data_IF_364098271888
#
_entry.id   IF_364098271888
#
_cell.length_a   1.000
_cell.length_b   1.000
_cell.length_c   1.000
_cell.angle_alpha   90.00
_cell.angle_beta   90.00
_cell.angle_gamma   90.00
#
_symmetry.space_group_name_H-M   'P 1'
#
loop_
_entity.id
_entity.type
_entity.pdbx_description
1 polymer ?
#
# COMPACT_ATOMS: atom_id res chain seq x y z
N UNK A 1 5.09 9.69 -4.33
CA UNK A 1 3.89 10.34 -4.44
C UNK A 1 2.59 10.83 -3.07
N UNK A 2 2.45 12.02 -2.90
CA UNK A 2 1.74 12.36 -1.84
C UNK A 2 0.46 12.15 -1.61
N UNK A 3 0.29 12.12 -0.08
CA UNK A 3 -1.06 11.28 0.11
C UNK A 3 -2.34 12.15 -0.60
N UNK A 4 -2.37 13.21 -0.71
CA UNK A 4 -3.22 13.99 -1.61
C UNK A 4 -3.23 13.51 -2.84
N UNK A 5 -2.27 13.64 -3.39
CA UNK A 5 -2.55 13.19 -4.55
C UNK A 5 -3.23 12.12 -4.91
N UNK A 6 -2.93 11.03 -4.28
CA UNK A 6 -3.32 9.33 -4.39
C UNK A 6 -4.64 9.32 -4.29
N UNK A 7 -5.46 10.10 -2.71
CA UNK A 7 -6.35 10.31 -2.58
C UNK A 7 -7.31 10.60 -3.64
N UNK A 8 -6.99 11.84 -4.59
CA UNK A 8 -7.75 12.17 -5.88
C UNK A 8 -7.56 11.16 -6.64
N UNK A 9 -6.27 10.65 -7.11
CA UNK A 9 -6.26 9.59 -8.09
C UNK A 9 -6.89 8.18 -7.99
N UNK A 10 -7.01 7.50 -6.92
CA UNK A 10 -7.97 6.88 -6.15
C UNK A 10 -8.85 6.93 -5.73
N UNK A 11 -9.56 8.21 -5.67
CA UNK A 11 -11.23 8.43 -5.17
C UNK A 11 -11.37 7.46 -3.64
N UNK A 12 -10.28 7.71 -2.76
CA UNK A 12 -10.55 7.77 -1.38
C UNK A 12 -9.97 8.79 -0.85
N UNK A 13 -10.79 8.82 0.29
CA UNK A 13 -10.07 9.77 1.43
C UNK A 13 -8.87 9.64 2.51
N UNK A 14 -8.21 10.67 2.48
CA UNK A 14 -6.92 10.59 3.58
C UNK A 14 -6.87 10.30 4.47
N UNK A 15 -8.08 10.09 5.35
CA UNK A 15 -7.99 9.02 6.56
C UNK A 15 -8.33 8.00 6.07
N UNK A 16 -8.92 7.36 5.06
CA UNK A 16 -8.42 5.88 4.65
C UNK A 16 -7.04 5.80 4.32
N UNK A 17 -6.71 6.53 3.78
CA UNK A 17 -5.20 5.75 3.76
C UNK A 17 -3.92 5.81 4.59
N UNK A 18 -4.52 7.15 5.73
CA UNK A 18 -3.85 6.98 6.82
C UNK A 18 -4.00 5.75 8.22
N UNK A 19 -5.41 5.14 7.87
CA UNK A 19 -5.69 3.86 8.34
C UNK A 19 -5.09 2.49 7.40
N UNK A 20 -5.17 2.67 6.70
CA UNK A 20 -4.09 1.85 6.12
C UNK A 20 -2.82 1.68 6.38
N UNK A 21 -2.10 2.82 6.62
CA UNK A 21 -0.90 2.95 7.50
C UNK A 21 -0.57 2.76 8.71
N UNK A 22 -1.54 2.89 9.69
CA UNK A 22 -1.78 2.22 11.10
C UNK A 22 -1.63 1.18 11.03
N UNK A 23 -2.34 0.55 10.48
CA UNK A 23 -2.70 -0.81 10.67
C UNK A 23 -1.50 -1.83 9.79
N UNK A 24 -0.69 -1.33 8.80
CA UNK A 24 0.40 -2.08 8.77
C UNK A 24 0.35 -2.09 7.00
N UNK A 25 -0.65 -1.90 6.58
CA UNK A 25 -0.55 -2.44 5.03
C UNK A 25 0.45 -0.95 3.77
N UNK A 26 0.56 -0.19 4.57
CA UNK A 26 1.41 0.50 3.59
C UNK A 26 2.22 1.16 4.82
N UNK A 27 3.69 1.68 4.23
CA UNK A 27 4.46 2.79 5.05
C UNK A 27 4.53 3.84 3.73
N UNK A 28 4.35 5.07 4.62
CA UNK A 28 5.46 6.54 3.79
C UNK A 28 6.22 7.04 4.64
N UNK A 29 6.95 7.65 4.16
CA UNK A 29 7.87 8.47 4.63
C UNK A 29 7.60 10.04 4.88
N UNK A 30 8.32 10.36 5.85
CA UNK A 30 7.97 12.29 6.33
C UNK A 30 8.89 12.51 5.54
N UNK A 31 9.01 14.02 4.92
CA UNK A 31 9.51 14.65 4.15
C UNK A 31 9.85 15.97 5.10
N UNK A 32 10.87 16.63 4.92
CA UNK A 32 11.55 17.75 5.69
C UNK A 32 9.81 18.67 5.93
N UNK A 33 9.24 18.84 5.48
CA UNK A 33 7.88 19.74 5.63
C UNK A 33 7.04 19.07 6.28
N UNK A 34 7.75 17.84 6.53
CA UNK A 34 6.32 17.00 7.70
C UNK A 34 5.24 16.23 6.90
N UNK A 35 5.07 16.25 5.24
CA UNK A 35 4.47 15.37 4.72
C UNK A 35 4.64 13.97 4.12
N UNK A 36 3.55 13.28 4.40
CA UNK A 36 3.70 12.38 4.05
C UNK A 36 3.91 11.84 2.29
N UNK A 37 5.16 11.14 2.31
CA UNK A 37 5.25 10.62 0.69
C UNK A 37 5.23 8.73 0.47
N UNK A 38 4.60 8.45 -0.25
CA UNK A 38 4.54 7.18 -0.81
C UNK A 38 5.17 7.22 -1.83
N UNK A 39 6.21 5.63 -1.83
CA UNK A 39 6.87 5.81 -2.98
C UNK A 39 5.96 4.55 -3.95
N UNK A 40 6.27 4.06 -5.32
CA UNK A 40 5.77 3.61 -5.58
C UNK A 40 5.29 2.01 -5.46
N UNK A 41 6.24 1.63 -5.00
CA UNK A 41 5.94 0.34 -4.01
C UNK A 41 4.74 -0.01 -3.55
N UNK A 42 4.19 0.94 -2.68
CA UNK A 42 3.23 1.35 -1.29
C UNK A 42 1.78 1.97 -2.11
N UNK A 43 1.85 2.97 -3.32
CA UNK A 43 1.29 3.22 -4.13
C UNK A 43 0.60 1.78 -4.83
N UNK A 44 1.00 0.94 -5.36
CA UNK A 44 0.52 0.05 -6.23
C UNK A 44 -0.27 -0.65 -4.62
N UNK A 45 0.58 -0.70 -3.82
CA UNK A 45 -0.33 -1.59 -2.35
C UNK A 45 -1.77 -1.41 -2.28
N UNK A 46 -1.95 0.45 -2.41
CA UNK A 46 -2.90 0.98 -2.08
C UNK A 46 -3.65 0.74 -3.41
N UNK A 47 -3.48 1.01 -4.53
CA UNK A 47 -4.22 0.53 -6.07
C UNK A 47 -4.65 -1.02 -5.37
N UNK A 48 -4.16 -1.70 -5.49
CA UNK A 48 -4.34 -3.32 -5.13
C UNK A 48 -5.73 -3.42 -4.18
N UNK A 49 -5.25 -2.56 -2.77
CA UNK A 49 -6.13 -2.84 -1.57
C UNK A 49 -7.59 -2.12 -2.29
N UNK A 50 -7.41 -0.85 -3.23
CA UNK A 50 -9.21 -0.42 -3.52
C UNK A 50 -10.00 -1.74 -4.36
N UNK A 51 -8.98 -2.04 -5.23
CA UNK A 51 -9.14 -2.97 -6.36
C UNK A 51 -10.19 -4.37 -5.26
N UNK A 52 -9.66 -4.70 -4.41
CA UNK A 52 -10.00 -5.97 -3.79
C UNK A 52 -11.05 -5.73 -2.69
N UNK A 53 -11.10 -4.62 -2.40
CA UNK A 53 -12.27 -3.87 -1.50
C UNK A 53 -13.47 -3.81 -2.54
N UNK A 54 -13.46 -3.33 -4.11
CA UNK A 54 -14.64 -3.62 -4.15
C UNK A 54 -14.84 -4.56 -4.78
N UNK A 55 -14.03 -5.48 -5.24
CA UNK A 55 -14.46 -7.09 -5.39
C UNK A 55 -15.19 -8.11 -4.33
N UNK A 56 -14.76 -7.46 -2.63
CA UNK A 56 -15.93 -8.15 -1.81
C UNK A 56 -15.15 -8.27 -0.51
N UNK A 57 -13.61 -8.27 -0.99
CA UNK A 57 -12.81 -8.58 -0.01
C UNK A 57 -12.74 -7.71 1.04
N UNK A 58 -12.65 -8.34 2.43
CA UNK A 58 -12.54 -7.56 4.02
C UNK A 58 -11.43 -7.27 4.13
N UNK A 59 -10.91 -6.04 4.66
CA UNK A 59 -9.51 -5.68 4.68
C UNK A 59 -8.57 -6.20 5.57
N UNK A 60 -8.58 -7.37 5.95
CA UNK A 60 -7.60 -8.44 6.58
C UNK A 60 -7.05 -9.44 5.25
N UNK A 61 -8.07 -9.79 4.82
CA UNK A 61 -8.13 -10.51 3.50
C UNK A 61 -7.27 -9.85 2.72
N UNK A 62 -7.21 -8.49 2.42
CA UNK A 62 -6.48 -8.10 1.66
C UNK A 62 -4.90 -7.35 1.97
N UNK A 63 -4.95 -7.10 3.31
CA UNK A 63 -3.99 -7.52 4.19
C UNK A 63 -3.11 -8.59 4.16
N UNK A 64 -3.60 -9.76 3.92
CA UNK A 64 -2.74 -10.91 3.62
C UNK A 64 -2.55 -11.59 2.48
N UNK A 65 -2.88 -10.88 1.22
CA UNK A 65 -3.04 -11.14 0.26
C UNK A 65 -1.96 -9.99 -0.01
N UNK A 66 -1.62 -8.84 0.36
CA UNK A 66 -0.61 -8.31 0.12
C UNK A 66 0.36 -8.67 0.80
N UNK A 67 0.84 -9.71 1.85
CA UNK A 67 1.83 -10.11 2.34
C UNK A 67 2.19 -11.37 1.93
N UNK A 68 1.66 -12.25 0.93
CA UNK A 68 1.69 -12.82 0.71
C UNK A 68 2.54 -12.58 -0.75
N UNK A 69 1.98 -11.75 -1.73
CA UNK A 69 2.80 -10.95 -2.74
C UNK A 69 4.24 -10.28 -2.06
N UNK A 70 4.60 -9.94 -0.95
CA UNK A 70 5.42 -9.53 -0.86
C UNK A 70 7.00 -11.12 -0.01
N UNK A 71 5.98 -11.69 0.08
CA UNK A 71 7.03 -13.03 0.44
C UNK A 71 7.62 -13.52 -1.08
N UNK A 72 6.56 -13.68 -1.64
CA UNK A 72 7.03 -14.06 -2.85
C UNK A 72 8.17 -13.83 -4.14
N UNK A 73 8.15 -12.22 -3.44
CA UNK A 73 8.81 -10.97 -4.36
C UNK A 73 10.27 -11.47 -3.54
N UNK A 74 10.40 -11.56 -2.36
CA UNK A 74 11.30 -11.66 -1.05
C UNK A 74 11.88 -13.01 -1.92
N UNK A 75 11.18 -14.16 -1.95
CA UNK A 75 11.80 -15.55 -2.30
C UNK A 75 12.49 -15.08 -3.90
N UNK A 76 11.36 -14.48 -4.61
CA UNK A 76 12.30 -14.34 -6.67
C UNK A 76 13.80 -13.61 -5.83
N UNK A 77 13.67 -12.78 -5.40
CA UNK A 77 14.92 -12.19 -5.24
C UNK A 77 15.89 -12.90 -4.71
N UNK A 78 15.56 -13.92 -3.54
CA UNK A 78 16.33 -14.72 -2.75
C UNK A 78 16.87 -15.93 -3.91
N UNK A 79 16.15 -16.13 -4.85
CA UNK A 79 16.58 -17.38 -5.57
C UNK A 79 17.77 -16.88 -7.29
N UNK A 80 17.44 -15.78 -7.07
CA UNK A 80 18.13 -14.93 -8.30
C UNK A 80 19.86 -14.45 -7.55
N UNK A 81 19.73 -14.80 -6.37
CA UNK A 81 21.02 -14.21 -5.95
C UNK A 81 22.06 -15.63 -5.88
N UNK A 82 21.63 -16.83 -5.86
CA UNK A 82 21.82 -17.87 -5.98
C UNK A 82 22.36 -18.76 -7.34
#
# INVERSE_FOLDING_TARGET
MFITEISKKLKITTRAIRHYEEIGIVRSKRLENNYRYFDEVNVDKLKFLVRARKLGFSLEECKELILLFENDNRKSEHVREI
#
